data_IF_009514419075
#
_entry.id   IF_009514419075
#
_cell.length_a   1.000
_cell.length_b   1.000
_cell.length_c   1.000
_cell.angle_alpha   90.00
_cell.angle_beta   90.00
_cell.angle_gamma   90.00
#
_symmetry.space_group_name_H-M   'P 1'
#
loop_
_entity.id
_entity.type
_entity.pdbx_description
1 polymer ?
#
# COMPACT_ATOMS: atom_id res chain seq x y z
N UNK A 1 37.14 95.87 -50.02
CA UNK A 1 38.14 96.28 -49.12
C UNK A 1 37.89 96.65 -48.11
N UNK A 2 38.33 96.55 -46.95
CA UNK A 2 38.23 97.06 -45.49
C UNK A 2 37.15 95.99 -44.91
N UNK A 3 37.90 94.80 -43.93
CA UNK A 3 38.44 95.39 -42.60
C UNK A 3 37.34 95.42 -41.49
N UNK A 4 37.61 95.44 -40.04
CA UNK A 4 38.76 94.29 -39.38
C UNK A 4 37.43 93.80 -38.21
N UNK A 5 37.74 92.41 -37.44
CA UNK A 5 38.04 92.37 -36.50
C UNK A 5 39.11 91.13 -36.15
N UNK A 6 38.98 90.88 -34.39
CA UNK A 6 40.36 90.32 -33.97
C UNK A 6 39.99 88.82 -33.57
N UNK A 7 40.97 87.97 -32.89
CA UNK A 7 40.43 86.41 -32.65
C UNK A 7 40.39 86.39 -31.20
N UNK A 8 39.46 85.87 -30.72
CA UNK A 8 40.03 85.32 -29.15
C UNK A 8 39.93 83.73 -28.80
N UNK A 9 41.16 83.20 -28.59
CA UNK A 9 41.90 82.07 -28.41
C UNK A 9 41.18 81.28 -27.02
N UNK A 10 39.91 80.31 -27.52
CA UNK A 10 39.58 79.80 -26.37
C UNK A 10 40.13 77.61 -26.50
N UNK A 11 40.78 77.38 -25.43
CA UNK A 11 41.22 76.46 -24.83
C UNK A 11 39.76 75.18 -25.22
N UNK A 12 40.37 74.47 -25.50
CA UNK A 12 38.89 73.30 -25.89
C UNK A 12 39.42 71.46 -25.46
N UNK A 13 38.85 71.53 -24.51
CA UNK A 13 39.32 69.94 -23.72
C UNK A 13 38.88 68.93 -24.86
N UNK A 14 39.29 67.97 -24.50
CA UNK A 14 39.76 66.50 -25.51
C UNK A 14 38.56 65.90 -25.54
N UNK A 15 37.10 65.45 -26.29
CA UNK A 15 35.89 64.69 -25.69
C UNK A 15 36.65 62.94 -25.63
N UNK A 16 36.43 62.50 -24.40
CA UNK A 16 36.49 60.91 -24.00
C UNK A 16 35.34 60.32 -25.36
N UNK A 17 36.04 59.36 -25.72
CA UNK A 17 35.34 58.65 -26.74
C UNK A 17 33.92 57.98 -26.28
N UNK A 18 32.92 58.01 -27.24
CA UNK A 18 31.78 57.99 -25.89
C UNK A 18 31.18 56.13 -26.16
N UNK A 19 32.64 55.57 -27.08
CA UNK A 19 32.45 54.09 -27.09
C UNK A 19 32.54 53.13 -25.50
N UNK A 20 33.31 53.49 -24.91
CA UNK A 20 33.88 52.65 -23.65
C UNK A 20 32.66 52.50 -22.53
N UNK A 21 31.48 53.62 -22.69
CA UNK A 21 31.06 53.84 -21.32
C UNK A 21 29.50 53.09 -21.70
N UNK A 22 28.92 52.39 -23.02
CA UNK A 22 28.20 51.62 -24.05
C UNK A 22 28.42 50.31 -23.26
N UNK A 23 29.79 49.39 -23.77
CA UNK A 23 30.27 48.41 -23.19
C UNK A 23 30.36 47.95 -21.59
N UNK A 24 30.52 49.09 -20.88
CA UNK A 24 30.68 49.06 -19.82
C UNK A 24 29.10 48.39 -19.16
N UNK A 25 28.30 49.71 -19.50
CA UNK A 25 26.69 49.75 -19.33
C UNK A 25 25.66 48.10 -20.13
N UNK A 26 26.33 47.73 -21.29
CA UNK A 26 26.13 46.21 -22.12
C UNK A 26 26.65 45.12 -20.87
N UNK A 27 28.27 44.99 -19.95
CA UNK A 27 28.33 43.77 -19.30
C UNK A 27 28.05 44.02 -17.95
N UNK A 28 27.50 45.09 -17.29
CA UNK A 28 26.91 45.65 -16.10
C UNK A 28 25.30 45.03 -16.11
N UNK A 29 24.57 45.15 -17.40
CA UNK A 29 23.25 44.54 -17.60
C UNK A 29 23.38 42.64 -17.59
N UNK A 30 24.45 42.40 -17.91
CA UNK A 30 24.54 40.82 -17.58
C UNK A 30 24.86 40.51 -16.50
N UNK A 31 25.19 41.28 -15.56
CA UNK A 31 25.78 40.20 -14.22
C UNK A 31 24.64 40.82 -13.50
N UNK A 32 23.79 41.78 -13.36
CA UNK A 32 22.70 42.02 -12.25
C UNK A 32 21.48 41.44 -12.40
N UNK A 33 21.21 40.40 -13.36
CA UNK A 33 20.60 39.70 -13.30
C UNK A 33 21.08 38.75 -12.94
N UNK A 34 20.34 38.14 -11.59
CA UNK A 34 20.30 36.45 -11.38
C UNK A 34 19.50 35.65 -12.69
N UNK A 35 19.84 34.92 -13.27
CA UNK A 35 19.18 34.13 -13.98
C UNK A 35 18.01 33.50 -13.12
N UNK A 36 16.76 34.33 -12.86
CA UNK A 36 15.55 33.82 -12.33
C UNK A 36 15.24 32.23 -12.80
N UNK A 37 15.30 31.57 -11.65
CA UNK A 37 14.77 29.94 -12.12
C UNK A 37 13.44 30.72 -12.27
N UNK A 38 13.35 29.96 -13.47
CA UNK A 38 12.19 30.11 -14.61
C UNK A 38 11.08 30.93 -14.23
N UNK A 39 10.89 31.92 -14.94
CA UNK A 39 9.08 32.67 -14.66
C UNK A 39 8.52 31.35 -14.78
N UNK A 40 8.28 30.39 -15.42
CA UNK A 40 7.44 29.42 -15.88
C UNK A 40 7.44 28.22 -14.31
N UNK A 41 8.34 28.12 -13.70
CA UNK A 41 8.41 27.15 -12.22
C UNK A 41 7.93 28.00 -11.08
N UNK A 42 8.37 29.08 -11.64
CA UNK A 42 7.54 30.12 -9.95
C UNK A 42 5.82 30.34 -10.39
N UNK A 43 5.24 30.19 -12.30
CA UNK A 43 3.99 30.06 -12.25
C UNK A 43 3.94 28.96 -11.73
N UNK A 44 4.69 27.76 -12.40
CA UNK A 44 3.79 26.84 -11.76
C UNK A 44 3.40 26.11 -10.40
N UNK A 45 4.37 26.47 -9.66
CA UNK A 45 4.18 26.13 -8.27
C UNK A 45 3.22 27.17 -7.57
N UNK A 46 2.95 28.55 -8.26
CA UNK A 46 1.55 29.22 -8.04
C UNK A 46 0.22 28.98 -8.34
N UNK A 47 0.23 27.85 -9.00
CA UNK A 47 -0.76 27.32 -9.96
C UNK A 47 -1.64 26.40 -8.67
N UNK A 48 -0.77 25.70 -7.60
CA UNK A 48 -0.98 24.82 -6.53
C UNK A 48 -1.58 25.50 -5.43
N UNK A 49 -2.96 24.90 -4.58
CA UNK A 49 -3.01 25.45 -3.48
C UNK A 49 -3.65 23.63 -2.62
N UNK A 50 -3.10 23.96 -0.94
CA UNK A 50 -3.65 23.24 -0.31
C UNK A 50 -5.22 23.14 -0.44
N UNK A 51 -6.08 23.85 -0.67
CA UNK A 51 -7.53 23.71 -0.50
C UNK A 51 -7.98 22.84 -1.79
N UNK A 52 -7.08 23.05 -3.15
CA UNK A 52 -7.05 22.33 -4.37
C UNK A 52 -7.04 20.72 -3.97
N UNK A 53 -5.90 20.71 -3.49
CA UNK A 53 -5.72 19.01 -2.93
C UNK A 53 -6.45 18.55 -2.26
N UNK A 54 -6.88 19.49 -0.95
CA UNK A 54 -7.93 18.86 -0.07
C UNK A 54 -9.08 18.34 -0.38
N UNK A 55 -9.81 19.48 -1.73
CA UNK A 55 -10.74 19.01 -2.79
C UNK A 55 -10.58 18.50 -3.63
N UNK A 56 -9.38 17.83 -4.14
CA UNK A 56 -9.46 16.32 -5.14
C UNK A 56 -9.56 15.06 -4.31
N UNK A 57 -8.82 15.18 -2.91
CA UNK A 57 -8.78 14.45 -1.80
C UNK A 57 -10.27 13.89 -2.00
N UNK A 58 -10.79 14.93 -1.09
CA UNK A 58 -12.20 14.51 -0.51
C UNK A 58 -13.52 14.10 -1.48
N UNK A 59 -12.78 14.69 -2.94
CA UNK A 59 -13.85 14.28 -4.17
C UNK A 59 -13.76 12.15 -4.15
N UNK A 60 -12.60 12.01 -4.54
CA UNK A 60 -12.10 10.77 -4.50
C UNK A 60 -11.98 10.30 -3.36
N UNK A 61 -12.25 10.07 -2.28
CA UNK A 61 -12.35 9.32 -1.07
C UNK A 61 -13.61 9.55 -0.54
N UNK A 62 -14.55 9.58 -1.25
CA UNK A 62 -16.12 9.71 -0.67
C UNK A 62 -16.87 8.21 -0.40
N UNK A 63 -16.28 7.38 -1.19
CA UNK A 63 -16.78 6.09 -1.48
C UNK A 63 -15.57 4.62 -1.43
N UNK A 64 -15.84 3.56 -0.78
CA UNK A 64 -14.86 2.55 -1.30
C UNK A 64 -15.32 2.25 -2.65
N UNK A 65 -14.02 2.65 -3.50
CA UNK A 65 -13.57 2.34 -4.83
C UNK A 65 -12.33 1.59 -5.22
N UNK A 66 -12.63 0.27 -5.04
CA UNK A 66 -12.07 -1.04 -5.21
C UNK A 66 -11.98 -1.11 -6.92
N UNK A 67 -10.42 -1.77 -7.32
CA UNK A 67 -10.42 -2.02 -8.84
C UNK A 67 -11.83 -2.43 -9.25
N UNK A 68 -12.61 -2.48 -10.82
CA UNK A 68 -13.21 -3.08 -11.41
C UNK A 68 -14.99 -2.97 -10.91
N UNK A 69 -15.23 -1.59 -9.83
CA UNK A 69 -15.89 -1.18 -9.05
C UNK A 69 -16.60 0.09 -10.03
N UNK A 70 -18.01 -0.25 -10.10
CA UNK A 70 -18.54 1.18 -10.43
C UNK A 70 -17.95 2.92 -9.66
N UNK A 71 -18.13 2.34 -8.06
CA UNK A 71 -17.56 3.62 -7.50
C UNK A 71 -15.79 3.86 -8.25
N UNK A 72 -15.31 3.16 -8.75
CA UNK A 72 -13.85 3.31 -9.48
C UNK A 72 -14.15 3.78 -10.94
N UNK A 73 -15.55 3.68 -11.47
CA UNK A 73 -15.57 4.22 -12.62
C UNK A 73 -16.17 5.61 -12.95
N UNK A 74 -16.71 5.45 -11.45
CA UNK A 74 -16.55 7.04 -11.21
C UNK A 74 -15.62 7.96 -10.55
N UNK A 75 -14.80 7.62 -9.76
CA UNK A 75 -13.70 8.08 -9.94
C UNK A 75 -12.90 8.29 -10.90
N UNK A 76 -12.60 7.39 -12.07
CA UNK A 76 -12.25 7.24 -13.19
C UNK A 76 -12.18 8.26 -13.98
N UNK A 77 -13.40 8.94 -14.09
CA UNK A 77 -14.34 9.90 -14.74
C UNK A 77 -14.17 11.45 -14.28
N UNK A 78 -14.38 11.47 -13.00
CA UNK A 78 -13.71 12.34 -12.12
C UNK A 78 -12.68 13.18 -12.26
N UNK A 79 -11.28 12.00 -12.38
CA UNK A 79 -10.21 12.55 -13.31
C UNK A 79 -10.04 12.92 -14.85
N UNK A 80 -10.40 12.48 -15.42
CA UNK A 80 -11.06 12.27 -16.91
C UNK A 80 -11.61 13.89 -16.74
N UNK A 81 -12.47 14.17 -16.24
CA UNK A 81 -13.37 15.58 -16.19
C UNK A 81 -12.51 16.67 -16.03
N UNK A 82 -11.86 15.99 -15.00
CA UNK A 82 -10.74 17.78 -13.97
C UNK A 82 -9.83 17.76 -14.99
N UNK A 83 -8.94 16.96 -15.68
CA UNK A 83 -8.31 16.72 -16.36
C UNK A 83 -8.38 17.79 -17.63
N UNK A 84 -9.60 17.65 -18.64
CA UNK A 84 -10.06 17.78 -19.68
C UNK A 84 -10.56 19.39 -19.53
N UNK A 85 -11.34 19.21 -18.48
CA UNK A 85 -11.34 21.15 -17.98
C UNK A 85 -10.51 21.83 -17.99
N UNK A 86 -9.35 21.51 -17.70
CA UNK A 86 -7.66 22.32 -17.47
C UNK A 86 -7.16 22.17 -18.88
N UNK A 87 -7.93 21.95 -20.35
CA UNK A 87 -7.84 21.25 -21.72
C UNK A 87 -6.30 20.97 -21.60
N UNK A 88 -6.52 20.03 -20.91
CA UNK A 88 -5.59 18.56 -21.07
C UNK A 88 -5.80 17.47 -21.49
N UNK A 89 -5.25 17.16 -23.15
CA UNK A 89 -5.83 16.23 -23.44
C UNK A 89 -5.92 14.87 -22.75
N UNK A 90 -7.16 14.00 -22.45
CA UNK A 90 -7.33 12.88 -21.76
C UNK A 90 -8.22 11.92 -22.55
N UNK A 91 -8.06 10.89 -22.11
CA UNK A 91 -9.50 9.75 -22.58
C UNK A 91 -8.74 8.44 -21.49
N UNK A 92 -9.64 7.76 -21.39
CA UNK A 92 -9.95 6.37 -21.04
C UNK A 92 -9.66 5.03 -21.45
N UNK A 93 -8.74 4.66 -21.16
CA UNK A 93 -8.56 2.95 -21.78
C UNK A 93 -8.99 1.95 -21.33
N UNK A 94 -9.52 0.97 -21.53
CA UNK A 94 -9.80 -0.37 -20.60
C UNK A 94 -8.96 -1.38 -21.20
N UNK A 95 -8.63 -2.20 -19.82
CA UNK A 95 -8.08 -3.32 -19.97
C UNK A 95 -9.21 -4.48 -19.25
N UNK A 96 -9.36 -5.52 -20.34
CA UNK A 96 -10.23 -6.65 -19.15
C UNK A 96 -9.14 -7.24 -18.64
N UNK A 97 -8.85 -7.30 -16.95
CA UNK A 97 -7.87 -7.97 -16.04
C UNK A 97 -8.38 -8.97 -15.06
N UNK A 98 -7.97 -10.06 -15.21
CA UNK A 98 -8.23 -10.73 -13.64
C UNK A 98 -7.64 -10.17 -12.56
N UNK A 99 -9.19 -10.14 -12.24
CA UNK A 99 -9.25 -9.71 -10.63
C UNK A 99 -9.75 -10.71 -9.63
N UNK A 100 -9.47 -10.66 -8.41
CA UNK A 100 -10.05 -11.30 -7.62
C UNK A 100 -10.96 -10.65 -6.15
N UNK A 101 -11.95 -11.30 -5.80
CA UNK A 101 -13.07 -10.49 -5.06
C UNK A 101 -13.20 -11.87 -3.80
N UNK A 102 -13.23 -11.52 -2.29
CA UNK A 102 -14.10 -12.28 -1.24
C UNK A 102 -15.29 -12.57 -1.78
N UNK A 103 -15.78 -14.16 -1.87
CA UNK A 103 -17.21 -14.94 -2.02
C UNK A 103 -17.27 -15.14 -0.62
N UNK A 104 -16.76 -15.75 0.11
CA UNK A 104 -16.69 -16.13 1.63
C UNK A 104 -15.31 -16.11 2.30
N UNK A 105 -15.34 -16.08 3.80
CA UNK A 105 -14.72 -16.30 4.68
C UNK A 105 -15.00 -16.41 6.04
N UNK A 106 -14.08 -17.33 6.82
CA UNK A 106 -14.53 -17.54 8.12
C UNK A 106 -12.96 -18.14 8.57
N UNK A 107 -13.39 -17.66 10.00
CA UNK A 107 -11.93 -18.17 10.56
C UNK A 107 -12.64 -18.66 12.35
N UNK A 108 -12.45 -20.14 12.63
CA UNK A 108 -12.35 -20.08 13.76
C UNK A 108 -11.52 -20.59 14.84
N UNK A 109 -11.45 -20.32 16.42
CA UNK A 109 -10.34 -20.70 16.90
C UNK A 109 -11.10 -22.00 17.71
N UNK A 110 -10.20 -22.89 18.33
CA UNK A 110 -10.34 -23.68 19.38
C UNK A 110 -9.08 -23.97 20.19
N UNK A 111 -9.18 -23.60 21.44
CA UNK A 111 -8.04 -23.67 22.68
C UNK A 111 -7.24 -25.14 22.42
N UNK A 112 -7.78 -26.22 22.24
CA UNK A 112 -6.81 -27.45 21.16
C UNK A 112 -8.39 -27.97 20.08
N UNK A 113 -7.72 -29.01 19.83
CA UNK A 113 -8.33 -29.47 18.44
C UNK A 113 -9.08 -30.12 18.78
N UNK A 114 -9.99 -30.11 19.99
CA UNK A 114 -11.03 -31.58 20.59
C UNK A 114 -11.95 -30.11 21.59
N UNK A 115 -11.92 -28.96 21.39
CA UNK A 115 -12.42 -27.91 22.33
C UNK A 115 -13.52 -27.24 21.07
N UNK A 116 -14.78 -26.61 21.64
CA UNK A 116 -15.71 -25.83 20.50
C UNK A 116 -14.73 -24.75 20.22
N UNK A 117 -15.29 -24.68 18.55
CA UNK A 117 -14.49 -23.12 17.87
C UNK A 117 -15.62 -22.14 18.39
N UNK A 118 -14.24 -21.18 18.49
CA UNK A 118 -15.46 -19.83 18.62
C UNK A 118 -14.74 -18.88 17.07
N UNK A 119 -15.62 -18.74 16.74
CA UNK A 119 -16.00 -17.91 15.63
C UNK A 119 -15.42 -16.70 15.85
N UNK A 120 -14.46 -15.67 14.86
CA UNK A 120 -13.98 -14.68 14.61
C UNK A 120 -15.54 -13.80 13.59
N UNK A 121 -15.69 -12.70 14.05
CA UNK A 121 -16.23 -11.69 13.25
C UNK A 121 -15.80 -11.58 12.23
N UNK A 122 -13.99 -11.14 12.11
CA UNK A 122 -13.91 -10.40 11.10
C UNK A 122 -13.99 -9.14 10.64
N UNK A 123 -14.90 -8.08 11.34
CA UNK A 123 -15.19 -7.33 10.94
C UNK A 123 -13.86 -5.85 11.34
N UNK A 124 -13.64 -4.56 10.39
CA UNK A 124 -13.31 -3.77 11.07
C UNK A 124 -14.63 -2.56 11.71
N UNK A 125 -14.47 -2.11 12.82
CA UNK A 125 -15.46 -1.77 13.50
C UNK A 125 -15.54 -0.17 12.91
N UNK A 126 -16.80 0.03 13.13
CA UNK A 126 -17.00 1.41 12.79
C UNK A 126 -17.01 2.22 13.95
N UNK A 127 -16.32 3.64 14.10
CA UNK A 127 -15.92 4.33 15.76
C UNK A 127 -17.45 5.15 15.77
N UNK A 128 -17.72 6.03 16.51
CA UNK A 128 -18.73 6.51 17.23
C UNK A 128 -18.95 7.79 16.30
N UNK A 129 -19.72 8.19 15.63
CA UNK A 129 -19.88 9.38 14.92
C UNK A 129 -19.17 9.30 13.37
N UNK A 130 -18.87 8.25 13.16
CA UNK A 130 -18.21 8.34 11.84
C UNK A 130 -18.93 8.75 10.73
N UNK A 131 -18.49 10.11 9.82
CA UNK A 131 -19.50 10.77 8.61
C UNK A 131 -19.53 9.97 7.66
N UNK A 132 -18.77 8.99 7.55
CA UNK A 132 -19.02 7.58 6.45
C UNK A 132 -19.55 6.54 6.85
N UNK A 133 -20.34 6.30 7.96
CA UNK A 133 -20.97 5.36 8.46
C UNK A 133 -22.05 4.52 7.59
N UNK A 134 -22.47 5.67 6.91
CA UNK A 134 -23.25 5.57 5.40
C UNK A 134 -23.12 4.56 4.38
N UNK A 135 -21.61 4.60 3.86
CA UNK A 135 -20.78 4.07 2.95
C UNK A 135 -20.28 2.72 3.53
N UNK A 136 -19.89 2.71 4.85
CA UNK A 136 -19.36 1.28 5.39
C UNK A 136 -20.12 0.18 4.85
N UNK A 137 -21.56 -0.20 4.23
CA UNK A 137 -21.76 -1.30 3.74
C UNK A 137 -21.53 -1.41 2.16
N UNK A 138 -20.69 -0.72 1.86
CA UNK A 138 -19.70 -1.11 0.30
C UNK A 138 -18.64 -1.20 0.52
N UNK A 139 -17.83 -1.48 1.66
CA UNK A 139 -16.91 -2.16 1.99
C UNK A 139 -17.12 -3.45 1.32
N UNK A 140 -15.66 -3.62 0.68
CA UNK A 140 -15.29 -5.25 0.48
C UNK A 140 -14.78 -5.91 2.07
N UNK A 141 -15.60 -7.00 2.18
CA UNK A 141 -14.84 -8.16 3.52
C UNK A 141 -13.16 -8.06 3.56
N UNK A 142 -12.73 -7.83 4.45
CA UNK A 142 -11.15 -7.89 4.26
C UNK A 142 -10.67 -9.53 4.42
N UNK A 143 -9.94 -9.12 2.84
CA UNK A 143 -9.15 -10.13 2.33
C UNK A 143 -7.72 -10.09 1.91
N UNK A 144 -7.22 -11.23 1.08
CA UNK A 144 -5.84 -11.45 0.03
C UNK A 144 -6.15 -11.37 -0.75
N UNK A 145 -6.11 -10.87 -1.82
CA UNK A 145 -6.60 -10.80 -3.03
C UNK A 145 -5.63 -12.07 -4.01
N UNK A 146 -5.73 -12.98 -4.70
CA UNK A 146 -5.24 -13.84 -5.33
C UNK A 146 -4.69 -14.72 -4.58
N UNK A 147 -4.80 -15.03 -2.88
CA UNK A 147 -4.75 -16.50 -2.44
C UNK A 147 -5.74 -17.16 -2.59
N UNK A 148 -4.97 -18.60 -2.86
CA UNK A 148 -5.74 -19.81 -2.99
C UNK A 148 -7.37 -19.90 -1.87
N UNK A 149 -8.17 -20.31 -3.13
CA UNK A 149 -9.54 -21.00 -2.54
C UNK A 149 -9.48 -22.31 -2.06
N UNK A 150 -10.05 -22.43 -0.89
CA UNK A 150 -9.60 -23.51 -0.23
C UNK A 150 -10.04 -23.56 1.59
N UNK A 151 -9.90 -24.68 2.59
CA UNK A 151 -10.36 -24.62 3.88
C UNK A 151 -9.43 -25.52 4.57
N UNK A 152 -8.51 -25.14 5.40
CA UNK A 152 -7.32 -25.65 6.18
C UNK A 152 -8.14 -25.78 8.13
N UNK A 153 -7.50 -27.02 8.38
CA UNK A 153 -7.69 -26.58 9.99
C UNK A 153 -6.23 -27.60 10.34
N UNK A 154 -5.68 -26.79 11.25
CA UNK A 154 -4.45 -27.27 11.72
C UNK A 154 -4.08 -26.69 13.31
N UNK A 155 -3.27 -26.85 14.23
CA UNK A 155 -2.52 -26.52 14.99
C UNK A 155 -1.81 -25.23 14.29
N UNK A 156 -1.69 -24.06 15.49
CA UNK A 156 -1.10 -22.45 14.81
C UNK A 156 0.23 -23.25 15.11
N UNK A 157 1.58 -22.11 14.47
CA UNK A 157 2.28 -21.81 14.38
C UNK A 157 2.93 -20.96 14.32
N UNK A 158 3.64 -19.96 15.28
CA UNK A 158 4.19 -18.61 14.99
C UNK A 158 5.25 -18.51 14.61
N UNK A 159 5.31 -17.59 13.11
CA UNK A 159 6.42 -17.24 12.05
C UNK A 159 7.03 -16.16 12.08
N UNK A 160 6.80 -15.15 12.77
CA UNK A 160 7.14 -13.57 13.17
C UNK A 160 6.97 -13.01 11.77
N UNK A 161 7.69 -12.16 11.11
CA UNK A 161 7.27 -11.42 9.83
C UNK A 161 7.51 -12.51 8.83
N UNK A 162 7.59 -13.80 8.97
CA UNK A 162 7.38 -15.08 7.85
C UNK A 162 8.53 -14.75 6.73
N UNK A 163 9.29 -14.29 7.27
CA UNK A 163 10.76 -14.13 6.09
C UNK A 163 11.40 -15.93 6.14
N UNK A 164 12.54 -16.04 5.18
CA UNK A 164 12.86 -16.86 5.02
C UNK A 164 13.43 -17.81 6.36
N UNK A 165 14.60 -16.54 6.47
CA UNK A 165 15.25 -16.73 8.22
C UNK A 165 14.40 -16.91 9.26
N UNK A 166 13.10 -17.02 9.01
CA UNK A 166 12.16 -17.09 10.67
C UNK A 166 11.80 -18.41 10.14
N UNK A 167 11.94 -18.83 9.27
CA UNK A 167 11.03 -20.32 9.06
C UNK A 167 12.70 -21.39 9.16
N UNK A 168 14.07 -20.84 8.75
CA UNK A 168 14.70 -21.11 9.42
C UNK A 168 15.39 -21.81 10.85
N UNK A 169 15.02 -20.42 12.01
CA UNK A 169 15.03 -20.50 12.99
C UNK A 169 13.58 -20.98 13.61
N UNK A 170 12.68 -21.55 12.98
CA UNK A 170 11.76 -22.52 13.48
C UNK A 170 12.46 -23.90 13.52
N UNK A 171 12.74 -23.84 12.88
CA UNK A 171 12.96 -25.57 12.01
C UNK A 171 14.59 -25.67 13.06
N UNK A 172 15.73 -25.08 13.11
CA UNK A 172 16.32 -25.08 14.16
C UNK A 172 15.79 -25.34 15.83
N UNK A 173 14.85 -24.72 16.06
CA UNK A 173 14.10 -24.57 17.32
C UNK A 173 13.05 -25.91 16.90
N UNK A 174 13.43 -26.65 16.35
CA UNK A 174 12.69 -28.46 16.33
C UNK A 174 11.20 -27.89 16.18
N UNK A 175 10.56 -26.82 15.51
CA UNK A 175 9.32 -26.40 15.37
C UNK A 175 8.50 -26.83 14.20
N UNK A 176 7.73 -27.82 13.78
CA UNK A 176 7.15 -28.64 12.69
C UNK A 176 6.13 -27.43 12.33
N UNK A 177 6.62 -27.10 11.01
CA UNK A 177 5.46 -26.44 10.12
C UNK A 177 4.41 -26.91 9.42
N UNK A 178 4.74 -28.16 9.10
CA UNK A 178 4.36 -28.76 8.19
C UNK A 178 3.37 -29.58 8.29
N UNK A 179 1.98 -29.39 7.75
CA UNK A 179 0.68 -29.35 8.00
C UNK A 179 0.23 -28.90 8.91
N UNK A 180 0.39 -27.52 9.15
CA UNK A 180 0.16 -26.84 10.46
C UNK A 180 -0.36 -25.33 9.57
N UNK A 181 -1.21 -24.49 10.37
CA UNK A 181 -1.94 -22.95 9.74
C UNK A 181 -0.31 -22.06 10.63
N UNK A 182 0.27 -21.00 9.70
CA UNK A 182 1.42 -20.61 9.65
C UNK A 182 0.34 -18.95 10.50
N UNK A 183 0.24 -18.13 11.89
CA UNK A 183 0.34 -16.82 11.50
C UNK A 183 1.61 -16.35 11.69
N UNK A 184 1.59 -14.75 10.29
CA UNK A 184 2.93 -14.31 10.89
C UNK A 184 2.39 -12.59 10.82
N UNK A 185 2.72 -11.85 11.28
CA UNK A 185 2.58 -10.17 11.23
C UNK A 185 3.25 -9.86 9.86
N UNK A 186 2.29 -8.62 9.38
CA UNK A 186 2.93 -7.66 8.44
C UNK A 186 4.37 -6.85 8.77
N UNK A 187 4.61 -6.35 7.79
CA UNK A 187 6.01 -6.30 8.03
C UNK A 187 7.71 -6.59 7.45
N UNK A 188 8.51 -6.15 7.20
CA UNK A 188 9.75 -6.75 6.64
C UNK A 188 9.82 -6.91 5.13
N UNK A 189 8.83 -7.90 4.98
CA UNK A 189 8.80 -8.83 3.68
C UNK A 189 7.28 -8.36 2.63
N UNK A 190 7.27 -8.50 1.49
CA UNK A 190 5.91 -8.63 0.87
C UNK A 190 4.78 -9.69 1.37
N UNK A 191 3.48 -9.34 1.73
CA UNK A 191 2.87 -9.99 1.92
C UNK A 191 2.84 -11.70 1.37
N UNK A 192 2.81 -11.17 -0.12
CA UNK A 192 2.72 -12.88 -1.32
C UNK A 192 3.89 -13.89 -0.71
N UNK A 193 5.07 -13.25 0.05
CA UNK A 193 6.32 -14.15 -0.38
C UNK A 193 5.87 -14.60 1.62
N UNK A 194 5.86 -14.23 2.22
CA UNK A 194 4.85 -14.21 3.60
C UNK A 194 4.50 -15.73 3.75
N UNK A 195 3.21 -15.61 2.49
CA UNK A 195 2.42 -16.93 2.54
C UNK A 195 3.60 -17.78 1.41
N UNK A 196 3.86 -17.61 0.66
CA UNK A 196 4.79 -17.98 -0.01
C UNK A 196 5.67 -19.00 0.91
N UNK A 197 6.36 -18.20 1.37
CA UNK A 197 7.27 -18.95 2.80
C UNK A 197 6.66 -20.26 3.58
N UNK A 198 5.36 -19.46 3.76
CA UNK A 198 4.68 -20.92 4.66
C UNK A 198 4.34 -22.19 3.70
N UNK A 199 4.05 -21.66 2.28
CA UNK A 199 3.71 -23.09 1.35
C UNK A 199 5.11 -23.43 1.28
N UNK A 200 6.00 -23.28 1.29
CA UNK A 200 6.81 -23.92 1.03
C UNK A 200 8.11 -24.52 2.08
N UNK A 201 7.48 -24.31 3.56
CA UNK A 201 7.52 -24.75 4.60
C UNK A 201 6.33 -25.92 5.18
N UNK A 202 5.68 -26.09 4.36
CA UNK A 202 4.82 -27.29 4.21
C UNK A 202 3.47 -26.78 5.26
N UNK A 203 3.07 -25.97 5.60
CA UNK A 203 1.85 -24.86 6.15
C UNK A 203 0.79 -25.16 5.27
N UNK A 204 -0.56 -25.28 5.48
CA UNK A 204 -1.62 -26.14 4.98
C UNK A 204 -2.34 -24.67 4.62
N UNK A 205 -2.32 -23.42 5.61
CA UNK A 205 -2.53 -22.24 5.56
C UNK A 205 -1.55 -20.90 6.16
N UNK A 206 -1.92 -19.89 5.88
CA UNK A 206 -1.37 -18.69 6.01
C UNK A 206 -2.45 -17.76 6.80
N UNK A 207 -1.71 -17.28 8.24
CA UNK A 207 -2.93 -15.93 8.57
C UNK A 207 -1.63 -14.72 8.91
N UNK A 208 -2.08 -13.77 7.92
CA UNK A 208 -1.35 -12.38 8.27
C UNK A 208 -1.99 -11.13 9.33
N UNK A 209 -1.81 -11.05 10.46
CA UNK A 209 -2.09 -9.88 10.89
C UNK A 209 -1.18 -8.38 11.09
N UNK A 210 -1.80 -7.65 11.46
CA UNK A 210 -1.10 -6.40 11.48
C UNK A 210 -0.92 -5.86 13.11
N UNK A 211 0.78 -6.12 13.69
CA UNK A 211 0.66 -6.23 15.10
C UNK A 211 0.77 -4.75 15.43
N UNK A 212 0.05 -4.42 16.77
CA UNK A 212 0.14 -3.65 17.01
C UNK A 212 1.69 -3.04 17.34
N UNK A 213 2.71 -3.95 17.74
CA UNK A 213 4.08 -3.26 17.69
C UNK A 213 4.30 -2.31 16.72
N UNK A 214 3.69 -2.66 15.78
CA UNK A 214 4.40 -2.23 13.95
C UNK A 214 3.37 -1.48 14.00
N UNK A 215 2.07 -1.10 14.19
CA UNK A 215 1.16 -0.46 13.89
C UNK A 215 -0.20 0.04 14.95
N UNK A 216 0.40 -0.19 15.86
CA UNK A 216 -0.60 0.45 16.93
C UNK A 216 0.01 1.43 17.94
N UNK A 217 0.68 2.11 17.53
CA UNK A 217 1.51 3.59 18.09
C UNK A 217 1.94 3.15 19.46
N UNK A 218 2.57 2.16 19.95
CA UNK A 218 3.32 2.14 20.70
C UNK A 218 2.88 2.25 22.51
N UNK A 219 3.81 2.76 23.16
CA UNK A 219 3.08 3.00 24.72
C UNK A 219 2.62 4.22 24.68
N UNK A 220 1.32 3.83 25.64
CA UNK A 220 0.29 5.02 25.21
C UNK A 220 -0.61 5.78 23.62
N UNK A 221 0.35 4.88 22.85
CA UNK A 221 -0.29 5.08 21.42
C UNK A 221 -2.31 5.51 21.48
N UNK A 222 -2.61 6.18 20.72
CA UNK A 222 -3.74 5.89 20.66
C UNK A 222 -3.91 6.01 19.46
N UNK A 223 -5.28 5.02 19.03
CA UNK A 223 -5.56 4.85 17.91
C UNK A 223 -6.23 5.78 16.70
N UNK A 224 -6.69 5.68 15.28
CA UNK A 224 -7.75 6.27 14.85
C UNK A 224 -9.21 5.77 15.25
N UNK A 225 -10.37 6.96 15.69
CA UNK A 225 -10.06 8.48 15.27
C UNK A 225 -9.03 9.18 15.87
N UNK A 226 -8.94 9.16 17.30
CA UNK A 226 -7.90 10.19 18.30
C UNK A 226 -6.45 10.06 17.90
N UNK A 227 -5.76 9.25 17.10
CA UNK A 227 -4.77 9.61 16.31
C UNK A 227 -4.23 8.48 15.17
N UNK A 228 -2.96 8.76 14.33
CA UNK A 228 -2.57 8.18 13.31
C UNK A 228 -2.30 6.60 13.53
N UNK A 229 -2.58 6.54 14.13
CA UNK A 229 -2.58 4.57 14.40
C UNK A 229 -3.49 3.26 14.47
N UNK A 230 -3.42 2.54 13.45
CA UNK A 230 -4.56 1.48 13.42
C UNK A 230 -5.18 1.44 14.39
N UNK A 231 -6.56 1.21 14.70
CA UNK A 231 -7.24 0.52 15.58
C UNK A 231 -7.37 -1.04 15.79
N UNK A 232 -7.87 -1.50 16.87
CA UNK A 232 -7.16 -2.85 17.20
C UNK A 232 -8.44 -4.08 16.15
N UNK A 233 -9.15 -3.30 16.02
CA UNK A 233 -10.21 -4.05 14.69
C UNK A 233 -9.65 -3.99 13.01
N UNK A 234 -8.49 -2.82 13.01
CA UNK A 234 -8.12 -2.70 11.54
C UNK A 234 -7.44 -3.86 10.65
N UNK A 235 -8.00 -3.85 9.63
CA UNK A 235 -6.81 -4.71 9.03
C UNK A 235 -5.99 -4.41 7.38
N UNK A 236 -5.19 -4.47 7.56
CA UNK A 236 -4.07 -4.72 6.37
C UNK A 236 -4.88 -5.48 5.28
N UNK A 237 -5.60 -4.61 4.09
CA UNK A 237 -5.69 -5.57 3.13
C UNK A 237 -4.56 -5.80 1.90
N UNK A 238 -4.27 -6.92 0.91
CA UNK A 238 -3.71 -6.59 -0.33
C UNK A 238 -3.60 -7.93 -0.98
N UNK A 239 -3.23 -7.49 -2.66
CA UNK A 239 -2.42 -8.81 -3.41
C UNK A 239 -1.47 -9.58 -2.66
N UNK A 240 -1.39 -11.06 -3.06
CA UNK A 240 -0.52 -11.83 -2.67
C UNK A 240 0.11 -12.05 -3.93
N UNK A 241 -0.28 -12.10 -5.18
CA UNK A 241 0.58 -12.27 -6.68
C UNK A 241 2.11 -11.36 -6.44
N UNK A 242 3.01 -12.25 -7.19
CA UNK A 242 4.22 -11.86 -6.97
C UNK A 242 4.53 -11.59 -8.35
N UNK A 243 3.52 -11.73 -9.27
CA UNK A 243 3.87 -10.93 -10.72
C UNK A 243 3.92 -9.62 -10.80
N UNK A 244 4.10 -9.35 -12.27
CA UNK A 244 3.83 -7.79 -12.71
C UNK A 244 2.29 -8.24 -14.03
N UNK A 245 1.00 -6.96 -13.88
CA UNK A 245 0.42 -7.10 -14.36
C UNK A 245 -0.70 -7.85 -14.57
N UNK A 246 -1.63 -8.27 -15.53
CA UNK A 246 -2.41 -9.03 -15.37
C UNK A 246 -1.85 -10.52 -15.41
N UNK A 247 -2.03 -11.50 -14.14
CA UNK A 247 -1.50 -12.37 -14.14
C UNK A 247 -1.92 -14.00 -15.46
N UNK A 248 -2.59 -13.30 -16.68
CA UNK A 248 -3.58 -14.36 -17.13
C UNK A 248 -2.53 -13.63 -19.05
N UNK A 249 -2.21 -12.61 -18.56
CA UNK A 249 -1.58 -12.29 -20.28
C UNK A 249 -0.03 -11.68 -19.62
N UNK A 250 0.97 -12.26 -19.62
CA UNK A 250 2.38 -12.39 -19.02
C UNK A 250 2.89 -11.23 -19.90
N UNK A 251 3.65 -10.37 -20.27
CA UNK A 251 4.22 -9.85 -21.31
C UNK A 251 2.94 -8.76 -22.70
N UNK A 252 2.18 -9.34 -22.79
CA UNK A 252 1.39 -8.83 -23.59
C UNK A 252 0.11 -7.43 -22.86
N UNK A 253 -0.62 -6.62 -23.64
CA UNK A 253 -2.03 -6.21 -23.00
C UNK A 253 -3.21 -7.22 -22.81
N UNK A 254 -3.97 -6.95 -21.87
CA UNK A 254 -5.02 -7.44 -22.16
C UNK A 254 -5.93 -6.57 -22.94
N UNK A 255 -6.26 -6.57 -23.88
CA UNK A 255 -7.18 -6.37 -25.06
C UNK A 255 -8.10 -6.93 -25.77
N UNK A 256 -9.43 -6.74 -26.09
CA UNK A 256 -10.62 -7.46 -26.59
C UNK A 256 -9.96 -9.26 -26.06
N UNK A 257 -10.39 -9.92 -27.35
CA UNK A 257 -9.70 -11.35 -27.09
C UNK A 257 -8.15 -11.62 -27.32
N UNK A 258 -7.64 -10.87 -26.41
CA UNK A 258 -6.42 -11.43 -26.49
C UNK A 258 -6.27 -12.58 -25.99
N UNK A 259 -5.24 -13.78 -26.25
CA UNK A 259 -4.51 -14.65 -25.54
C UNK A 259 -4.22 -14.40 -24.11
N UNK A 260 -4.92 -15.69 -23.60
CA UNK A 260 -4.34 -15.97 -21.97
C UNK A 260 -4.55 -17.29 -21.90
N UNK A 261 -3.25 -16.57 -20.17
CA UNK A 261 -3.00 -18.04 -19.89
C UNK A 261 -3.97 -18.78 -18.84
N UNK A 262 -4.07 -19.99 -18.50
CA UNK A 262 -5.33 -20.65 -17.46
C UNK A 262 -5.06 -20.21 -16.35
N UNK A 263 -5.63 -20.17 -15.25
CA UNK A 263 -5.61 -19.85 -13.51
C UNK A 263 -4.43 -20.69 -13.38
N UNK A 264 -4.84 -22.39 -13.92
CA UNK A 264 -4.23 -23.54 -13.30
C UNK A 264 -2.81 -23.28 -13.71
N UNK A 265 -2.47 -22.96 -14.93
CA UNK A 265 -0.70 -22.39 -15.17
C UNK A 265 -0.39 -21.21 -14.82
N UNK A 266 -1.10 -19.84 -14.00
CA UNK A 266 -1.12 -18.77 -13.32
C UNK A 266 -0.51 -19.48 -11.88
N UNK A 267 -1.20 -20.32 -11.29
CA UNK A 267 -0.50 -20.83 -10.18
C UNK A 267 0.60 -21.73 -10.24
N UNK A 268 0.39 -22.53 -11.17
CA UNK A 268 1.47 -23.41 -11.67
C UNK A 268 3.33 -22.64 -11.56
N UNK A 269 2.78 -21.83 -11.79
CA UNK A 269 4.35 -20.62 -12.08
C UNK A 269 4.66 -20.48 -10.73
N UNK A 270 3.88 -20.64 -9.52
CA UNK A 270 4.35 -19.94 -8.37
C UNK A 270 4.19 -18.67 -7.89
N UNK A 271 3.50 -17.50 -8.83
CA UNK A 271 3.43 -16.42 -8.27
C UNK A 271 2.30 -15.92 -7.86
N UNK A 272 1.04 -17.08 -7.77
CA UNK A 272 0.16 -16.72 -6.77
C UNK A 272 0.07 -18.44 -5.92
N UNK A 273 0.09 -17.85 -4.64
CA UNK A 273 0.27 -18.75 -3.52
C UNK A 273 -0.93 -20.02 -3.69
N UNK A 274 -0.63 -21.13 -3.28
CA UNK A 274 -1.28 -22.26 -3.60
C UNK A 274 -1.73 -22.77 -2.24
N UNK A 275 -1.98 -21.99 -0.99
CA UNK A 275 -2.62 -22.37 -0.05
C UNK A 275 -3.52 -21.35 0.47
N UNK A 276 -4.68 -20.81 1.56
CA UNK A 276 -5.68 -20.02 1.56
C UNK A 276 -5.14 -19.21 2.82
N UNK A 277 -5.54 -18.38 2.65
CA UNK A 277 -4.29 -17.20 3.47
C UNK A 277 -5.32 -16.07 3.57
N UNK A 278 -5.43 -15.61 5.20
CA UNK A 278 -6.48 -14.11 5.67
C UNK A 278 -5.52 -13.06 6.33
N UNK A 279 -5.97 -11.84 6.00
CA UNK A 279 -5.45 -10.75 6.87
C UNK A 279 -6.16 -10.72 8.13
N UNK A 280 -5.52 -10.41 9.12
CA UNK A 280 -6.17 -10.29 10.91
C UNK A 280 -5.98 -8.88 10.91
N UNK A 281 -6.71 -8.32 11.87
CA UNK A 281 -6.96 -7.30 13.11
C UNK A 281 -5.51 -7.81 14.16
N UNK A 282 -4.73 -6.60 14.68
CA UNK A 282 -4.11 -6.66 15.71
C UNK A 282 -4.88 -8.14 16.99
N UNK A 283 -6.01 -7.36 17.52
CA UNK A 283 -7.24 -8.22 18.56
C UNK A 283 -7.57 -9.49 17.85
N UNK A 284 -7.77 -9.94 16.64
CA UNK A 284 -7.76 -10.93 16.56
C UNK A 284 -6.71 -12.03 16.17
N UNK A 285 -5.39 -11.22 16.25
CA UNK A 285 -4.26 -12.23 15.72
C UNK A 285 -3.24 -12.19 17.27
N UNK A 286 -3.83 -11.59 18.28
CA UNK A 286 -3.40 -11.65 19.16
C UNK A 286 -4.14 -12.76 20.32
N UNK A 287 -5.57 -12.91 19.73
CA UNK A 287 -6.50 -14.10 20.57
C UNK A 287 -5.90 -15.40 19.96
N UNK A 288 -5.59 -15.13 18.32
CA UNK A 288 -4.42 -16.93 18.31
C UNK A 288 -3.46 -17.00 19.27
N UNK A 289 -2.37 -15.94 19.08
CA UNK A 289 -1.53 -16.10 19.72
C UNK A 289 -1.15 -16.29 20.68
N UNK A 290 -2.19 -15.85 22.15
CA UNK A 290 -2.80 -16.18 23.30
C UNK A 290 -3.05 -18.08 23.49
N UNK A 291 -3.39 -18.68 22.51
CA UNK A 291 -3.65 -20.19 22.47
C UNK A 291 -2.39 -20.78 22.42
N UNK A 292 -1.34 -20.15 21.60
CA UNK A 292 -0.13 -20.86 21.10
C UNK A 292 1.12 -21.21 22.50
N UNK A 293 1.40 -22.19 22.48
CA UNK A 293 2.58 -22.75 23.44
C UNK A 293 3.51 -23.03 23.31
N UNK A 294 4.52 -24.20 23.59
CA UNK A 294 6.56 -24.69 23.41
C UNK A 294 6.86 -23.49 23.46
N UNK A 295 8.27 -23.55 22.86
CA UNK A 295 9.11 -22.36 22.82
C UNK A 295 9.02 -21.28 23.30
N UNK A 296 9.16 -20.11 23.94
CA UNK A 296 9.14 -18.76 23.53
C UNK A 296 9.80 -18.54 22.66
N UNK A 297 9.16 -17.42 22.04
CA UNK A 297 9.58 -16.70 21.21
C UNK A 297 11.15 -16.09 21.32
N UNK A 298 12.19 -15.86 20.19
CA UNK A 298 12.97 -14.36 20.47
C UNK A 298 12.78 -13.10 21.33
N UNK A 299 13.31 -12.76 21.96
CA UNK A 299 12.91 -11.08 22.37
C UNK A 299 12.50 -10.16 21.08
N UNK A 300 13.20 -10.46 20.03
CA UNK A 300 12.80 -9.36 18.75
C UNK A 300 11.83 -9.70 18.50
N UNK A 301 11.23 -11.05 18.66
CA UNK A 301 10.02 -12.15 18.06
C UNK A 301 8.53 -11.61 18.70
N UNK A 302 9.32 -11.03 20.05
CA UNK A 302 7.66 -10.87 20.90
C UNK A 302 7.05 -9.22 20.30
N UNK A 303 5.53 -8.96 20.42
CA UNK A 303 5.02 -8.14 20.27
C UNK A 303 5.43 -7.11 21.31
N UNK A 304 4.44 -5.95 20.69
CA UNK A 304 4.10 -4.55 21.59
C UNK A 304 3.76 -5.23 23.32
N UNK A 305 3.71 -4.05 23.89
CA UNK A 305 3.48 -3.86 25.19
C UNK A 305 2.41 -4.00 25.40
N UNK A 306 1.72 -4.83 26.33
CA UNK A 306 0.11 -5.04 26.53
C UNK A 306 -0.33 -6.29 25.56
N UNK A 307 0.62 -7.20 24.34
CA UNK A 307 0.93 -8.06 24.15
C UNK A 307 0.80 -9.42 24.98
N UNK A 308 0.25 -10.59 24.86
CA UNK A 308 0.63 -12.11 25.46
C UNK A 308 2.24 -12.32 24.89
N UNK A 309 2.75 -13.13 25.87
CA UNK A 309 4.34 -14.04 25.43
C UNK A 309 3.98 -14.74 24.47
N UNK A 310 4.50 -14.48 23.17
CA UNK A 310 4.26 -15.02 22.15
C UNK A 310 5.22 -16.46 22.40
N UNK A 311 4.87 -17.70 21.28
CA UNK A 311 5.48 -19.01 21.52
C UNK A 311 5.27 -19.91 20.14
N UNK A 312 6.09 -20.29 20.15
CA UNK A 312 6.52 -20.40 18.40
C UNK A 312 5.46 -21.84 17.90
N UNK A 313 5.24 -22.32 19.33
CA UNK A 313 3.67 -23.41 18.40
C UNK A 313 4.75 -24.82 18.14
N UNK A 314 3.98 -25.79 17.82
CA UNK A 314 2.36 -25.58 17.33
C UNK A 314 1.67 -25.77 18.43
N UNK A 315 0.54 -25.04 18.15
CA UNK A 315 -0.62 -25.21 19.15
C UNK A 315 -0.34 -25.24 20.86
N UNK A 316 -1.33 -25.40 21.55
CA UNK A 316 -2.50 -26.13 21.64
C UNK A 316 -3.56 -25.41 20.62
N UNK A 317 -3.40 -23.82 20.67
CA UNK A 317 -4.29 -23.36 19.43
C UNK A 317 -4.35 -24.27 17.92
N UNK A 318 -6.06 -24.34 17.80
CA UNK A 318 -6.18 -25.10 16.59
C UNK A 318 -7.50 -24.24 15.94
N UNK A 319 -7.19 -23.99 14.50
CA UNK A 319 -7.81 -22.95 13.57
C UNK A 319 -8.46 -23.84 12.81
N UNK A 320 -9.65 -23.02 12.62
CA UNK A 320 -10.58 -23.78 11.19
C UNK A 320 -10.82 -22.60 10.46
N UNK A 321 -10.38 -22.32 9.25
CA UNK A 321 -10.03 -21.79 7.91
C UNK A 321 -10.59 -21.99 6.90
N UNK A 322 -11.62 -21.04 6.83
CA UNK A 322 -12.41 -21.52 5.07
C UNK A 322 -12.02 -19.87 4.24
N UNK A 323 -11.48 -19.90 2.84
CA UNK A 323 -11.48 -18.89 2.03
C UNK A 323 -12.00 -18.94 0.99
N UNK A 324 -12.97 -18.32 0.35
CA UNK A 324 -13.33 -18.59 -0.85
C UNK A 324 -13.21 -17.64 -1.96
N UNK A 325 -12.67 -17.26 -2.97
CA UNK A 325 -12.58 -16.19 -4.01
C UNK A 325 -12.76 -16.52 -4.93
N UNK A 326 -13.52 -15.51 -5.69
CA UNK A 326 -14.21 -15.37 -7.38
C UNK A 326 -12.76 -14.62 -7.90
N UNK A 327 -12.40 -15.60 -8.94
CA UNK A 327 -10.79 -14.77 -10.01
C UNK A 327 -11.45 -14.82 -11.00
N UNK A 328 -12.06 -13.54 -11.75
CA UNK A 328 -12.67 -13.57 -12.69
C UNK A 328 -12.29 -12.42 -13.82
N UNK A 329 -12.10 -12.37 -15.32
CA UNK A 329 -11.57 -11.19 -15.72
C UNK A 329 -13.10 -10.31 -15.82
N UNK A 330 -12.68 -9.18 -15.21
CA UNK A 330 -13.36 -7.82 -15.53
C UNK A 330 -12.75 -6.45 -16.28
#
# INVERSE_FOLDING_TARGET
MKNQSQPRLFYRIAPVPAGGAIIVTFLLLFTIYPRSTSTYHSLFLSLSSNETAARHLFALTRRPHVAGSDANSVAAAYVLNTLSSASIPSHITSYNVLLSYPIHRSLSLSTNSSAPAIPFDLIQEIYPDDPYAAVAADILPTFHAYAHSGTAAGLVVYANYGRVEDFAALKESAVNVSGNVVIARYGEIYRGDIVRNAQLAGAIAAIVYSDAKDYGGGIGGKWFPNDRWMPPSGVQVGSTYRGLGDPTTPGWASVGDCERIGIEEVVATGLMPGIPSLPLSSRDGEAILRTIRGKVAADDWQGGEGAPVYRLGPGPGFVHLTYLVSIEVN
#
